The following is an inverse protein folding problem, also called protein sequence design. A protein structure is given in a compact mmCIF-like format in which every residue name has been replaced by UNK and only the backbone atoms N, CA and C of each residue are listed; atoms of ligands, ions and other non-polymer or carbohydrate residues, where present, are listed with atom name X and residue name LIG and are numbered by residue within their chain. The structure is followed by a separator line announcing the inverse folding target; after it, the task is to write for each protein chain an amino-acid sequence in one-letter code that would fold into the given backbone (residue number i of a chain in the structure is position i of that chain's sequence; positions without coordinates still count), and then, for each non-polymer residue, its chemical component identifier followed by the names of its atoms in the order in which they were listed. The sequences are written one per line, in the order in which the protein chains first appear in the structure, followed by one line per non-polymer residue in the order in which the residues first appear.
data_IF_415002294458
#
_entry.id   IF_415002294458
#
_cell.length_a   1.000
_cell.length_b   1.000
_cell.length_c   1.000
_cell.angle_alpha   90.00
_cell.angle_beta   90.00
_cell.angle_gamma   90.00
#
_symmetry.space_group_name_H-M   'P 1'
#
loop_
_entity.id
_entity.type
_entity.pdbx_description
1 polymer ?
#
# COMPACT_ATOMS: atom_id res chain seq x y z
N UNK A 1 -6.72 0.50 27.26
CA UNK A 1 -5.83 0.16 26.01
C UNK A 1 -4.93 0.64 25.39
N UNK A 2 -3.73 0.01 25.86
CA UNK A 2 -2.66 0.58 24.57
C UNK A 2 -1.80 -0.47 24.37
N UNK A 3 -2.50 -1.83 24.25
CA UNK A 3 -1.72 -3.02 23.77
C UNK A 3 -1.96 -3.55 22.42
N UNK A 4 -2.77 -2.76 21.78
CA UNK A 4 -3.31 -3.60 20.50
C UNK A 4 -2.64 -2.33 19.06
N UNK A 5 -1.92 -1.50 19.98
CA UNK A 5 -1.79 -0.42 19.02
C UNK A 5 -0.31 -0.66 18.62
N UNK A 6 0.55 -1.03 19.68
CA UNK A 6 1.86 -1.69 19.17
C UNK A 6 1.99 -2.84 18.33
N UNK A 7 1.45 -3.79 18.45
CA UNK A 7 1.25 -5.12 17.44
C UNK A 7 1.32 -4.01 15.65
N UNK A 8 0.33 -3.45 15.60
CA UNK A 8 -0.18 -2.85 14.47
C UNK A 8 1.79 -1.93 13.50
N UNK A 9 2.12 -1.37 14.24
CA UNK A 9 3.44 -0.39 14.08
C UNK A 9 4.29 -1.20 13.83
N UNK A 10 4.47 -2.72 14.58
CA UNK A 10 5.30 -3.41 14.18
C UNK A 10 5.49 -4.22 12.85
N UNK A 11 4.12 -4.32 12.60
CA UNK A 11 3.64 -5.07 11.54
C UNK A 11 3.95 -4.10 9.98
N UNK A 12 3.97 -3.15 10.58
CA UNK A 12 3.86 -1.39 9.31
C UNK A 12 5.09 -1.89 9.42
N UNK A 13 6.33 -1.81 10.05
CA UNK A 13 7.91 -1.19 9.66
C UNK A 13 8.24 -2.91 9.62
N UNK A 14 7.74 -3.95 9.76
CA UNK A 14 8.45 -5.17 9.00
C UNK A 14 7.90 -5.44 7.66
N UNK A 15 6.86 -4.36 6.98
CA UNK A 15 6.83 -4.49 6.19
C UNK A 15 6.77 -3.88 4.76
N UNK A 16 7.40 -2.41 5.61
CA UNK A 16 8.05 -1.42 5.39
C UNK A 16 9.16 -1.63 5.10
N UNK A 17 9.99 -2.18 5.57
CA UNK A 17 11.25 -3.25 5.52
C UNK A 17 11.54 -4.17 4.30
N UNK A 18 10.34 -4.88 3.80
CA UNK A 18 10.05 -5.93 3.48
C UNK A 18 10.15 -5.47 1.70
N UNK A 19 9.13 -4.22 1.65
CA UNK A 19 8.63 -3.58 0.73
C UNK A 19 9.87 -2.63 -0.29
N UNK A 20 10.82 -2.12 0.72
CA UNK A 20 12.29 -1.52 0.26
C UNK A 20 12.88 -2.76 -0.18
N UNK A 21 12.84 -3.88 0.26
CA UNK A 21 13.79 -5.01 0.05
C UNK A 21 13.46 -5.77 -1.43
N UNK A 22 12.36 -5.82 -1.33
CA UNK A 22 11.56 -6.72 -3.12
C UNK A 22 11.23 -5.74 -3.54
N UNK A 23 11.17 -4.61 -3.50
CA UNK A 23 11.27 -3.15 -4.54
C UNK A 23 9.47 -3.05 -4.45
N UNK A 24 8.75 -3.10 -3.58
CA UNK A 24 7.61 -3.34 -4.12
C UNK A 24 6.91 -1.56 -4.36
N UNK A 25 7.01 -1.18 -5.64
CA UNK A 25 6.69 0.03 -6.07
C UNK A 25 5.21 -0.03 -6.79
N UNK A 26 4.99 1.43 -6.51
CA UNK A 26 3.69 1.66 -7.70
C UNK A 26 4.66 1.99 -9.20
N UNK A 27 4.00 0.52 -10.17
CA UNK A 27 4.46 1.17 -11.34
C UNK A 27 3.87 2.39 -11.45
N UNK A 28 3.19 2.88 -11.39
CA UNK A 28 2.41 4.57 -12.50
C UNK A 28 3.46 5.92 -11.70
N UNK A 29 3.83 5.42 -10.06
CA UNK A 29 4.29 7.03 -9.37
C UNK A 29 5.94 6.38 -9.04
N UNK A 30 6.20 5.08 -9.07
CA UNK A 30 7.21 4.51 -8.16
C UNK A 30 7.43 4.75 -6.58
N UNK A 31 6.31 4.92 -5.98
CA UNK A 31 6.22 5.37 -4.90
C UNK A 31 6.54 4.04 -3.73
N UNK A 32 6.94 3.56 -2.71
CA UNK A 32 7.26 2.63 -1.90
C UNK A 32 5.43 2.50 -1.45
N UNK A 33 5.18 0.75 -1.32
CA UNK A 33 4.07 0.52 -0.94
C UNK A 33 3.92 0.06 0.48
N UNK A 34 2.31 1.00 1.29
CA UNK A 34 2.53 0.77 2.34
C UNK A 34 2.20 -0.18 2.90
N UNK A 35 1.95 -0.49 4.36
CA UNK A 35 1.18 -1.96 4.60
C UNK A 35 -0.23 -2.32 4.29
N UNK A 36 -1.32 -0.87 4.49
CA UNK A 36 -2.11 -0.69 3.88
C UNK A 36 -2.90 -0.95 3.30
N UNK A 37 -1.79 -0.60 1.84
CA UNK A 37 -2.17 -0.50 0.56
C UNK A 37 -1.69 -1.62 -0.16
N UNK A 38 -1.32 -2.74 0.73
CA UNK A 38 -0.34 -3.92 -0.12
C UNK A 38 -1.69 -4.85 -0.57
N UNK A 39 -2.63 -4.89 -0.26
CA UNK A 39 -3.95 -5.87 -0.75
C UNK A 39 -3.98 -5.29 -1.95
N UNK A 40 -4.34 -3.73 -2.19
CA UNK A 40 -4.89 -3.43 -3.34
C UNK A 40 -3.36 -3.38 -4.51
N UNK A 41 -1.81 -2.76 -3.90
CA UNK A 41 -1.12 -3.50 -4.66
C UNK A 41 -0.99 -5.34 -5.50
N UNK A 42 -1.20 -5.93 -4.67
CA UNK A 42 -1.14 -7.49 -5.12
C UNK A 42 -1.94 -7.01 -6.44
N UNK A 43 -3.22 -6.61 -6.26
CA UNK A 43 -4.56 -6.91 -7.28
C UNK A 43 -4.06 -5.99 -8.97
N UNK A 44 -3.66 -4.99 -8.57
CA UNK A 44 -3.14 -3.95 -8.97
C UNK A 44 -1.88 -3.10 -9.91
N UNK A 45 -1.35 -3.86 -9.40
CA UNK A 45 0.58 -3.46 -8.92
C UNK A 45 0.20 -1.88 -8.65
N UNK A 46 -0.39 -1.36 -8.41
CA UNK A 46 -0.54 0.67 -8.11
C UNK A 46 -0.37 0.65 -6.49
N UNK A 47 -0.06 2.02 -6.19
CA UNK A 47 -0.64 2.43 -4.76
C UNK A 47 -1.62 2.70 -4.65
N UNK A 48 -2.33 3.10 -3.51
CA UNK A 48 -3.47 3.31 -2.93
C UNK A 48 -3.87 4.63 -3.38
N UNK A 49 -3.16 5.54 -3.89
CA UNK A 49 -3.23 6.73 -4.29
C UNK A 49 -3.79 6.70 -6.03
N UNK A 50 -2.82 5.37 -6.35
CA UNK A 50 -3.03 5.85 -8.12
C UNK A 50 -4.11 4.81 -8.53
N UNK A 51 -4.02 3.92 -7.55
CA UNK A 51 -5.63 2.64 -7.21
C UNK A 51 -7.01 3.67 -7.26
N UNK A 52 -6.81 3.97 -6.24
CA UNK A 52 -8.08 5.38 -6.25
C UNK A 52 -8.44 6.26 -7.67
N UNK A 53 -7.81 6.74 -7.98
CA UNK A 53 -7.43 7.33 -9.07
C UNK A 53 -8.24 6.26 -10.46
N UNK A 54 -7.57 5.36 -10.49
CA UNK A 54 -8.27 4.52 -11.37
C UNK A 54 -9.67 3.90 -11.46
N UNK A 55 -9.96 3.95 -9.94
CA UNK A 55 -11.14 3.35 -9.62
C UNK A 55 -12.39 4.40 -9.32
N UNK A 56 -11.51 5.49 -9.41
CA UNK A 56 -12.98 6.86 -9.78
C UNK A 56 -12.84 7.36 -11.14
N UNK A 57 -12.32 6.92 -12.00
CA UNK A 57 -12.45 7.04 -13.25
C UNK A 57 -13.46 6.58 -13.87
N UNK A 58 -13.88 5.21 -12.79
CA UNK A 58 -14.75 4.22 -14.03
C UNK A 58 -16.02 4.78 -13.17
N UNK A 59 -16.23 5.78 -12.08
CA UNK A 59 -17.41 5.81 -11.78
C UNK A 59 -17.75 7.61 -12.18
N UNK A 60 -17.67 7.70 -12.88
CA UNK A 60 -18.29 9.03 -14.24
C UNK A 60 -18.63 8.68 -15.36
N UNK A 61 -19.88 7.85 -15.28
CA UNK A 61 -20.74 7.95 -16.02
C UNK A 61 -22.26 8.30 -15.96
#
# INVERSE_FOLDING_TARGET
MVREKDEAASAVAAWDRKAAAEGFRCIVCSTTIGYGDREEFFRTKMCGHCAQQATKDNWSE
#
